data_IF_466220537434
#
_entry.id   IF_466220537434
#
_cell.length_a   1.000
_cell.length_b   1.000
_cell.length_c   1.000
_cell.angle_alpha   90.00
_cell.angle_beta   90.00
_cell.angle_gamma   90.00
#
_symmetry.space_group_name_H-M   'P 1'
#
loop_
_entity.id
_entity.type
_entity.pdbx_description
1 polymer ?
#
# COMPACT_ATOMS: atom_id res chain seq x y z
N UNK A 1 -2.39 -6.76 12.57
CA UNK A 1 -1.03 -6.80 12.21
C UNK A 1 -0.51 -5.53 13.11
N UNK A 2 -0.94 -4.33 12.98
CA UNK A 2 -1.04 -3.58 14.28
C UNK A 2 -1.23 -3.47 15.63
N UNK A 3 -2.56 -4.15 15.27
CA UNK A 3 -3.00 -4.54 17.56
C UNK A 3 -1.95 -5.95 17.65
N UNK A 4 -0.95 -6.44 17.21
CA UNK A 4 -0.61 -7.67 17.93
C UNK A 4 0.29 -7.06 17.96
N UNK A 5 1.32 -6.36 17.46
CA UNK A 5 2.44 -5.30 18.14
C UNK A 5 2.52 -4.95 19.26
N UNK A 6 1.37 -4.10 19.25
CA UNK A 6 0.72 -3.08 20.33
C UNK A 6 0.45 -4.05 21.67
N UNK A 7 0.19 -5.90 21.60
CA UNK A 7 -0.23 -6.18 22.63
C UNK A 7 1.24 -6.79 23.31
N UNK A 8 2.23 -7.51 22.16
CA UNK A 8 3.26 -7.52 22.25
C UNK A 8 4.08 -6.30 23.20
N UNK A 9 4.38 -5.38 22.84
CA UNK A 9 4.88 -4.33 24.19
C UNK A 9 4.25 -3.95 25.04
N UNK A 10 3.03 -4.17 25.12
CA UNK A 10 2.44 -3.96 26.57
C UNK A 10 2.54 -5.18 27.40
N UNK A 11 2.30 -6.36 26.98
CA UNK A 11 3.02 -8.14 27.50
C UNK A 11 4.83 -7.44 27.88
N UNK A 12 5.82 -7.41 27.42
CA UNK A 12 7.15 -6.85 27.88
C UNK A 12 6.99 -6.25 28.57
N UNK A 13 6.59 -4.52 28.80
CA UNK A 13 6.76 -4.06 29.65
C UNK A 13 6.02 -4.22 30.71
N UNK A 14 4.61 -4.93 30.68
CA UNK A 14 4.33 -5.72 32.20
C UNK A 14 5.11 -6.57 32.63
N UNK A 15 5.89 -7.38 31.98
CA UNK A 15 6.82 -8.71 32.81
C UNK A 15 7.54 -7.95 33.44
N UNK A 16 8.44 -7.05 32.50
CA UNK A 16 9.15 -6.11 33.41
C UNK A 16 8.96 -5.27 34.25
N UNK A 17 7.73 -4.40 34.44
CA UNK A 17 7.45 -3.70 35.59
C UNK A 17 7.38 -4.95 37.07
N UNK A 18 6.93 -6.07 36.86
CA UNK A 18 6.39 -7.42 37.41
C UNK A 18 7.69 -7.90 38.41
N UNK A 19 9.14 -7.67 37.18
CA UNK A 19 10.04 -8.08 37.66
C UNK A 19 11.01 -7.67 38.61
N UNK A 20 10.97 -6.09 38.26
CA UNK A 20 10.96 -4.92 39.07
C UNK A 20 10.98 -4.67 40.19
N UNK A 21 9.80 -5.27 40.83
CA UNK A 21 8.72 -4.44 41.59
C UNK A 21 8.27 -3.26 41.16
N UNK A 22 7.92 -2.78 40.20
CA UNK A 22 7.22 -1.64 40.17
C UNK A 22 5.55 -2.03 39.83
N UNK A 23 4.71 -0.86 40.15
CA UNK A 23 3.81 -0.76 39.97
C UNK A 23 3.30 -1.39 38.26
N UNK A 24 2.38 -2.54 38.35
CA UNK A 24 1.74 -2.91 36.94
C UNK A 24 0.89 -1.78 36.46
N UNK A 25 1.41 -0.79 35.72
CA UNK A 25 0.33 0.15 35.37
C UNK A 25 1.11 0.46 33.69
N UNK A 26 1.04 -0.91 32.97
CA UNK A 26 1.19 -0.48 31.56
C UNK A 26 0.68 0.35 30.48
N UNK A 27 1.10 1.13 29.63
CA UNK A 27 0.48 2.38 28.88
C UNK A 27 -0.71 1.34 28.17
N UNK A 28 -1.50 2.13 28.54
CA UNK A 28 -3.02 1.16 27.56
C UNK A 28 -3.17 1.53 26.24
N UNK A 29 -2.23 2.51 25.56
CA UNK A 29 -2.02 2.59 24.26
C UNK A 29 -0.70 2.27 23.88
N UNK A 30 0.11 1.83 23.78
CA UNK A 30 1.02 1.72 22.90
C UNK A 30 1.22 1.79 21.65
N UNK A 31 0.12 2.13 20.31
CA UNK A 31 0.36 1.96 19.37
C UNK A 31 -0.80 2.90 18.91
N UNK A 32 -0.57 3.86 17.96
CA UNK A 32 -1.74 4.45 17.28
C UNK A 32 -2.51 3.41 16.62
N UNK A 33 -3.82 3.04 16.28
CA UNK A 33 -4.93 2.13 15.43
C UNK A 33 -5.28 2.67 14.37
N UNK A 34 -5.57 4.47 14.52
CA UNK A 34 -6.24 5.07 13.03
C UNK A 34 -4.87 5.51 12.62
N UNK A 35 -5.39 5.76 11.52
CA UNK A 35 -4.53 6.27 10.77
C UNK A 35 -4.35 8.28 10.57
N UNK A 36 -3.04 8.72 10.57
CA UNK A 36 -3.38 9.87 10.72
C UNK A 36 -4.29 10.60 9.44
N UNK A 37 -4.81 11.70 10.06
CA UNK A 37 -6.36 12.13 9.10
C UNK A 37 -5.62 12.69 7.61
N UNK A 38 -4.29 13.34 7.75
CA UNK A 38 -3.85 13.96 6.33
C UNK A 38 -3.25 12.85 5.74
N UNK A 39 -2.97 11.76 6.40
CA UNK A 39 -2.82 10.32 4.99
C UNK A 39 -3.07 10.07 4.28
N UNK A 40 -4.93 9.76 4.92
CA UNK A 40 -5.76 9.05 3.49
C UNK A 40 -6.43 10.49 2.98
N UNK A 41 -6.26 10.67 1.40
CA UNK A 41 -6.30 11.53 0.77
C UNK A 41 -7.31 10.89 -0.31
N UNK A 42 -8.28 11.15 -1.35
CA UNK A 42 -8.76 11.24 -1.90
C UNK A 42 -8.51 11.82 -3.61
N UNK A 43 -7.87 12.71 -3.58
CA UNK A 43 -7.22 12.96 -4.66
C UNK A 43 -6.19 14.04 -4.22
N UNK A 44 -4.93 14.07 -5.04
CA UNK A 44 -3.72 14.79 -4.85
C UNK A 44 -3.99 16.34 -5.77
N UNK A 45 -4.28 17.20 -5.28
CA UNK A 45 -4.09 18.57 -6.43
C UNK A 45 -3.02 18.58 -7.54
N UNK A 46 -3.39 19.24 -8.33
CA UNK A 46 -2.65 18.74 -9.74
C UNK A 46 -2.67 17.76 -10.68
N UNK A 47 -3.21 16.78 -10.10
CA UNK A 47 -3.19 15.38 -10.79
C UNK A 47 -4.72 15.22 -11.66
N UNK A 48 -4.69 14.81 -12.96
CA UNK A 48 -5.84 13.91 -13.51
C UNK A 48 -5.57 12.53 -13.88
N UNK A 49 -7.02 11.88 -13.04
CA UNK A 49 -6.80 10.19 -13.30
C UNK A 49 -6.79 10.19 -14.61
N UNK A 50 -5.90 9.53 -14.87
CA UNK A 50 -5.81 8.11 -15.95
C UNK A 50 -6.15 7.12 -15.77
N UNK A 51 -7.01 6.47 -16.81
CA UNK A 51 -7.24 4.96 -16.95
C UNK A 51 -5.99 4.11 -16.67
N UNK A 52 -6.04 3.43 -15.95
CA UNK A 52 -5.15 1.89 -16.17
C UNK A 52 -5.01 1.70 -18.07
N UNK A 53 -4.12 1.09 -18.75
CA UNK A 53 -3.93 0.29 -19.47
C UNK A 53 -4.70 -0.94 -19.31
N UNK A 54 -5.74 -1.37 -20.33
CA UNK A 54 -6.04 -2.96 -19.99
C UNK A 54 -4.92 -3.63 -20.53
N UNK A 55 -4.84 -4.58 -20.20
CA UNK A 55 -3.99 -5.81 -19.85
C UNK A 55 -5.08 -6.83 -21.41
N UNK A 56 -4.78 -7.16 -22.47
CA UNK A 56 -5.03 -8.09 -23.46
C UNK A 56 -5.10 -9.29 -22.92
N UNK A 57 -6.02 -9.82 -23.09
CA UNK A 57 -6.23 -11.42 -22.67
C UNK A 57 -6.72 -12.08 -23.66
N UNK A 58 -5.98 -13.44 -23.72
CA UNK A 58 -6.27 -14.44 -24.79
C UNK A 58 -8.09 -14.88 -24.70
N UNK A 59 -8.96 -14.77 -25.96
CA UNK A 59 -10.32 -14.81 -25.49
C UNK A 59 -10.61 -16.57 -24.76
N UNK A 60 -11.48 -16.29 -24.49
CA UNK A 60 -12.20 -17.57 -23.18
C UNK A 60 -12.15 -18.88 -23.67
N UNK A 61 -12.52 -18.73 -25.37
CA UNK A 61 -13.05 -20.51 -25.96
C UNK A 61 -11.31 -20.90 -26.26
N UNK A 62 -10.00 -19.92 -26.25
CA UNK A 62 -8.99 -20.26 -26.72
C UNK A 62 -8.33 -20.30 -25.69
N UNK A 63 -8.49 -19.84 -24.03
CA UNK A 63 -7.44 -20.14 -23.36
C UNK A 63 -8.16 -21.45 -22.91
N UNK A 64 -9.19 -21.96 -22.80
CA UNK A 64 -9.24 -23.45 -21.83
C UNK A 64 -8.64 -24.44 -22.79
N UNK A 65 -8.05 -24.13 -23.91
CA UNK A 65 -7.78 -25.47 -24.77
C UNK A 65 -6.36 -25.68 -24.51
N UNK A 66 -5.82 -24.96 -24.00
CA UNK A 66 -4.09 -24.97 -23.72
C UNK A 66 -3.78 -24.49 -22.95
N UNK A 67 -2.20 -24.82 -22.94
CA UNK A 67 -1.42 -24.10 -21.63
C UNK A 67 -0.71 -22.86 -21.77
N UNK A 68 -1.02 -22.30 -22.84
CA UNK A 68 -0.67 -21.42 -23.37
C UNK A 68 -1.11 -20.09 -22.56
N UNK A 69 -0.11 -19.28 -22.33
CA UNK A 69 -0.28 -17.79 -20.97
C UNK A 69 -1.71 -16.94 -21.74
N UNK A 70 -2.37 -17.10 -20.61
CA UNK A 70 -3.39 -16.12 -20.85
C UNK A 70 -3.44 -14.79 -20.95
N UNK A 71 -2.75 -14.36 -19.95
CA UNK A 71 -2.31 -12.84 -20.22
C UNK A 71 -1.26 -12.57 -21.12
N UNK A 72 -1.91 -11.31 -22.09
CA UNK A 72 -1.20 -11.18 -23.09
C UNK A 72 -0.11 -9.93 -23.06
N UNK A 73 0.57 -9.49 -23.48
CA UNK A 73 1.51 -8.20 -23.04
C UNK A 73 1.15 -7.03 -24.36
N UNK A 74 0.74 -5.38 -23.28
CA UNK A 74 0.57 -4.31 -23.85
C UNK A 74 1.29 -4.10 -24.93
N UNK A 75 1.13 -3.00 -25.80
CA UNK A 75 2.38 -2.37 -26.49
C UNK A 75 3.13 -1.64 -25.96
N UNK A 76 4.01 -1.55 -26.93
CA UNK A 76 4.81 -0.57 -26.46
C UNK A 76 4.32 0.82 -26.06
N UNK A 77 3.43 1.41 -26.91
CA UNK A 77 2.96 2.82 -26.14
C UNK A 77 1.97 3.30 -25.36
N UNK A 78 1.47 1.54 -25.10
CA UNK A 78 0.74 1.25 -24.18
C UNK A 78 1.03 1.68 -22.51
N UNK A 79 2.63 0.66 -22.68
CA UNK A 79 3.54 0.77 -21.91
C UNK A 79 3.90 2.14 -21.54
N UNK A 80 4.33 3.12 -22.50
CA UNK A 80 4.93 4.42 -22.23
C UNK A 80 3.99 5.09 -21.26
N UNK A 81 2.10 4.99 -21.85
CA UNK A 81 1.28 5.35 -21.29
C UNK A 81 1.30 4.59 -19.83
N UNK A 82 1.34 3.56 -19.21
CA UNK A 82 1.09 3.19 -17.83
C UNK A 82 1.93 3.12 -17.36
N UNK A 83 3.50 3.76 -17.54
CA UNK A 83 4.36 3.77 -17.04
C UNK A 83 4.59 5.52 -16.48
N UNK A 84 3.59 6.36 -17.37
CA UNK A 84 3.42 7.69 -16.89
C UNK A 84 2.64 7.96 -16.20
N UNK A 85 1.87 6.90 -15.77
CA UNK A 85 0.75 7.22 -14.37
C UNK A 85 1.38 7.08 -13.10
N UNK A 86 3.08 6.77 -13.05
CA UNK A 86 3.95 6.46 -11.93
C UNK A 86 3.75 8.37 -11.48
N UNK A 87 3.16 8.06 -10.22
CA UNK A 87 3.67 9.57 -9.43
C UNK A 87 5.01 9.92 -8.50
N UNK A 88 6.11 8.97 -8.87
CA UNK A 88 7.20 8.71 -8.70
C UNK A 88 7.09 8.99 -7.20
N UNK A 89 6.00 8.66 -6.10
CA UNK A 89 5.94 9.09 -4.95
C UNK A 89 6.78 8.38 -3.96
N UNK A 90 7.55 8.85 -3.08
CA UNK A 90 8.90 8.50 -1.85
C UNK A 90 9.91 8.30 -2.84
N UNK A 91 10.07 8.51 -3.97
CA UNK A 91 11.24 8.70 -4.73
C UNK A 91 11.64 10.57 -4.69
N UNK A 92 11.17 11.58 -5.00
CA UNK A 92 10.55 12.86 -5.11
C UNK A 92 9.53 13.30 -4.90
N UNK A 93 9.61 14.25 -3.92
CA UNK A 93 8.62 15.03 -3.38
C UNK A 93 7.80 15.24 -4.82
N UNK A 94 6.44 14.82 -4.75
CA UNK A 94 5.48 15.45 -5.45
C UNK A 94 6.13 16.81 -6.25
N UNK A 95 6.34 17.04 -7.54
CA UNK A 95 6.54 18.19 -8.26
C UNK A 95 5.08 18.40 -9.03
N UNK A 96 4.44 19.60 -8.80
CA UNK A 96 2.73 19.49 -8.86
C UNK A 96 3.22 20.37 -10.51
N UNK A 97 4.46 21.00 -10.91
CA UNK A 97 4.33 21.93 -12.17
C UNK A 97 4.95 20.99 -12.94
N UNK A 98 5.40 20.03 -12.72
CA UNK A 98 6.14 18.69 -14.11
C UNK A 98 4.90 17.56 -14.40
N UNK A 99 3.33 17.80 -13.61
CA UNK A 99 2.64 16.29 -13.92
C UNK A 99 1.26 17.11 -14.91
#
# INVERSE_FOLDING_TARGET
>A
VVSAIGAGRRAARSIHMYLTGQDLTPPAKTLFKNNIPVSIFESVPGLTKLSRTKMPELPVDERIKSFVEADLVISEEDARHESNRCLQCCLICYNKDAA
#
